data_IF_589747698634
#
_entry.id   IF_589747698634
#
_cell.length_a   1.000
_cell.length_b   1.000
_cell.length_c   1.000
_cell.angle_alpha   90.00
_cell.angle_beta   90.00
_cell.angle_gamma   90.00
#
_symmetry.space_group_name_H-M   'P 1'
#
loop_
_entity.id
_entity.type
_entity.pdbx_description
1 polymer ?
#
# COMPACT_ATOMS: atom_id res chain seq x y z
N UNK A 1 4.19 -19.69 -7.16
CA UNK A 1 4.29 -17.84 -6.87
C UNK A 1 3.30 -17.13 -7.62
N UNK A 2 2.50 -16.16 -6.68
CA UNK A 2 1.70 -15.26 -7.66
C UNK A 2 1.89 -14.93 -9.05
N UNK A 3 0.95 -15.08 -9.86
CA UNK A 3 0.95 -14.41 -11.00
C UNK A 3 0.01 -13.36 -11.51
N UNK A 4 0.86 -12.60 -12.51
CA UNK A 4 0.26 -11.46 -13.26
C UNK A 4 -1.60 -11.50 -13.09
N UNK A 5 -1.66 -12.75 -14.47
CA UNK A 5 -2.90 -13.30 -14.59
C UNK A 5 -3.02 -14.97 -15.31
N UNK A 6 -3.88 -15.80 -14.81
CA UNK A 6 -3.92 -16.85 -15.07
C UNK A 6 -4.35 -17.55 -16.62
N UNK A 7 -4.99 -16.80 -17.20
CA UNK A 7 -5.31 -16.79 -18.57
C UNK A 7 -4.12 -16.48 -19.92
N UNK A 8 -3.28 -15.30 -19.80
CA UNK A 8 -2.79 -14.48 -20.56
C UNK A 8 -0.94 -15.43 -20.28
N UNK A 9 -0.08 -14.12 -19.54
CA UNK A 9 0.88 -14.07 -19.47
C UNK A 9 1.38 -15.74 -18.62
N UNK A 10 0.82 -15.77 -17.41
CA UNK A 10 1.12 -16.74 -16.46
C UNK A 10 2.41 -16.65 -15.63
N UNK A 11 2.55 -14.83 -15.46
CA UNK A 11 4.18 -15.14 -15.14
C UNK A 11 4.17 -14.39 -13.61
N UNK A 12 5.36 -14.69 -13.20
CA UNK A 12 5.14 -13.98 -11.95
C UNK A 12 5.97 -12.42 -12.08
N UNK A 13 5.28 -11.80 -12.60
CA UNK A 13 5.73 -10.01 -12.34
C UNK A 13 5.81 -9.75 -11.07
N UNK A 14 6.53 -9.17 -10.75
CA UNK A 14 6.91 -8.81 -9.15
C UNK A 14 6.55 -7.49 -9.09
N UNK A 15 6.35 -6.48 -9.96
CA UNK A 15 4.93 -5.47 -9.39
C UNK A 15 3.68 -6.04 -9.02
N UNK A 16 2.65 -6.74 -9.61
CA UNK A 16 1.69 -7.15 -8.85
C UNK A 16 1.51 -7.99 -7.59
N UNK A 17 2.71 -8.76 -7.57
CA UNK A 17 2.89 -9.38 -6.37
C UNK A 17 2.94 -8.38 -4.85
N UNK A 18 3.72 -7.61 -5.57
CA UNK A 18 3.53 -6.63 -3.84
C UNK A 18 2.30 -5.96 -3.91
N UNK A 19 1.51 -5.11 -4.95
CA UNK A 19 0.88 -4.01 -5.08
C UNK A 19 -0.44 -4.53 -4.70
N UNK A 20 -0.60 -5.92 -4.82
CA UNK A 20 -2.09 -6.33 -3.97
C UNK A 20 -1.59 -7.32 -2.17
N UNK A 21 0.07 -7.75 -2.20
CA UNK A 21 -0.07 -8.11 -0.85
C UNK A 21 -0.52 -7.72 0.41
N UNK A 22 -1.32 -6.52 1.00
CA UNK A 22 -2.19 -6.36 1.74
C UNK A 22 -3.50 -7.02 1.24
N UNK A 23 -3.95 -6.96 0.51
CA UNK A 23 -5.33 -7.69 0.28
C UNK A 23 -4.99 -9.14 0.15
N UNK A 24 -4.13 -9.62 -0.49
CA UNK A 24 -3.68 -11.45 -0.18
C UNK A 24 -3.49 -11.63 1.40
N UNK A 25 -3.05 -11.05 2.07
CA UNK A 25 -2.77 -11.46 3.34
C UNK A 25 -3.93 -11.25 4.74
N UNK A 26 -4.45 -10.40 4.32
CA UNK A 26 -5.93 -9.77 4.62
C UNK A 26 -6.98 -10.77 4.53
N UNK A 27 -6.82 -11.62 3.30
CA UNK A 27 -7.72 -12.37 2.65
C UNK A 27 -7.44 -13.97 3.18
N UNK A 28 -6.15 -14.54 2.90
CA UNK A 28 -5.80 -15.87 2.39
C UNK A 28 -4.54 -16.06 3.62
N UNK A 29 -3.77 -17.31 4.14
CA UNK A 29 -2.52 -17.73 4.94
C UNK A 29 -1.83 -17.86 3.21
N UNK A 30 -0.74 -16.71 3.45
CA UNK A 30 0.15 -16.58 2.24
C UNK A 30 1.40 -17.12 2.17
N UNK A 31 1.58 -16.99 3.80
CA UNK A 31 3.14 -17.16 3.82
C UNK A 31 3.50 -17.93 3.56
N UNK A 32 3.25 -19.31 3.37
CA UNK A 32 4.19 -20.11 2.62
C UNK A 32 4.63 -20.49 0.78
N UNK A 33 3.61 -19.49 0.47
CA UNK A 33 3.63 -19.15 -1.05
C UNK A 33 4.91 -17.90 -1.24
N UNK A 34 4.91 -17.01 -0.65
CA UNK A 34 5.69 -16.31 -0.74
C UNK A 34 6.90 -16.35 -0.16
N UNK A 35 7.05 -17.39 1.06
CA UNK A 35 8.59 -17.87 1.54
C UNK A 35 9.05 -18.49 0.25
N UNK A 36 8.13 -19.69 -0.56
CA UNK A 36 8.85 -20.08 -2.20
C UNK A 36 9.07 -19.41 -2.84
N UNK A 37 8.24 -18.03 -3.08
CA UNK A 37 9.02 -16.59 -4.17
C UNK A 37 9.53 -16.20 -3.62
N UNK A 38 10.06 -15.83 -2.20
CA UNK A 38 10.92 -14.93 -1.58
C UNK A 38 12.15 -16.06 -1.79
N UNK A 39 12.41 -17.13 -1.65
CA UNK A 39 13.60 -17.84 -2.24
C UNK A 39 13.80 -17.82 -3.77
N UNK A 40 12.77 -17.80 -4.77
CA UNK A 40 13.15 -17.85 -6.00
C UNK A 40 13.89 -15.97 -6.48
N UNK A 41 13.54 -15.07 -5.59
CA UNK A 41 13.72 -13.97 -5.44
C UNK A 41 15.62 -13.89 -5.20
N UNK A 42 16.10 -14.74 -4.47
CA UNK A 42 16.90 -14.68 -4.03
C UNK A 42 18.22 -15.55 -4.86
N UNK A 43 17.71 -16.24 -5.21
CA UNK A 43 18.38 -17.27 -6.66
C UNK A 43 18.69 -16.42 -7.66
N UNK A 44 17.54 -15.16 -8.31
CA UNK A 44 17.41 -14.83 -9.34
C UNK A 44 18.00 -13.46 -9.01
N UNK A 45 18.74 -12.84 -7.90
CA UNK A 45 19.41 -11.55 -7.96
C UNK A 45 20.95 -12.06 -8.53
N UNK A 46 21.17 -10.69 -9.11
CA UNK A 46 22.30 -10.64 -10.05
C UNK A 46 23.41 -10.01 -8.99
N UNK A 47 25.10 -10.45 -9.13
CA UNK A 47 25.76 -10.35 -8.15
C UNK A 47 25.77 -9.05 -8.05
N UNK A 48 25.72 -7.80 -9.10
CA UNK A 48 25.28 -6.43 -8.42
C UNK A 48 24.43 -5.67 -7.64
N UNK A 49 22.90 -6.80 -7.45
CA UNK A 49 22.19 -6.72 -6.86
C UNK A 49 20.87 -6.28 -7.72
N UNK A 50 21.10 -6.49 -8.92
CA UNK A 50 19.82 -6.48 -9.52
C UNK A 50 18.53 -7.81 -9.82
N UNK A 51 17.72 -7.36 -9.76
CA UNK A 51 16.61 -8.51 -9.65
C UNK A 51 15.64 -8.24 -11.39
N UNK A 52 15.43 -9.32 -11.87
CA UNK A 52 14.14 -9.24 -12.69
C UNK A 52 13.22 -8.49 -12.57
N UNK A 53 12.43 -8.49 -13.55
CA UNK A 53 10.87 -8.11 -13.17
C UNK A 53 9.73 -8.82 -13.41
N UNK A 54 10.02 -10.32 -13.24
CA UNK A 54 9.48 -11.53 -13.67
C UNK A 54 10.25 -12.71 -13.10
N UNK A 55 9.93 -13.91 -11.74
CA UNK A 55 10.41 -14.07 -11.32
C UNK A 55 9.90 -15.47 -10.77
N UNK A 56 10.03 -16.44 -11.30
CA UNK A 56 11.22 -16.49 -12.12
C UNK A 56 11.11 -16.55 -13.45
N UNK A 57 12.14 -15.59 -14.37
CA UNK A 57 12.37 -15.14 -15.09
C UNK A 57 11.15 -16.06 -16.45
N UNK A 58 11.55 -17.02 -16.51
CA UNK A 58 10.77 -18.05 -17.90
C UNK A 58 11.14 -17.43 -19.29
N UNK A 59 12.94 -16.97 -19.28
CA UNK A 59 13.70 -16.73 -20.39
C UNK A 59 13.51 -14.98 -20.71
N UNK A 60 12.47 -14.14 -19.78
CA UNK A 60 12.52 -12.69 -19.96
C UNK A 60 13.76 -12.26 -19.78
N UNK A 61 14.50 -12.80 -18.92
CA UNK A 61 15.70 -12.07 -18.22
C UNK A 61 16.09 -11.14 -17.78
N UNK A 62 16.77 -10.23 -17.74
CA UNK A 62 16.83 -8.79 -16.69
C UNK A 62 16.64 -7.63 -17.60
N UNK A 63 16.21 -7.64 -19.26
CA UNK A 63 16.20 -6.82 -20.10
C UNK A 63 14.98 -5.77 -20.19
N UNK A 64 13.65 -6.14 -19.45
CA UNK A 64 12.73 -5.54 -19.73
C UNK A 64 12.06 -4.69 -19.35
N UNK A 65 13.32 -3.98 -18.54
CA UNK A 65 12.78 -2.27 -18.35
C UNK A 65 12.62 -2.41 -16.66
N UNK A 66 13.19 -3.60 -16.21
CA UNK A 66 12.99 -3.31 -14.93
C UNK A 66 13.03 -2.00 -13.21
N UNK A 67 12.99 -2.31 -12.78
CA UNK A 67 12.93 -1.20 -11.71
C UNK A 67 12.49 -1.50 -10.24
N UNK A 68 12.51 -0.20 -9.74
CA UNK A 68 11.83 -0.36 -8.09
C UNK A 68 10.88 0.05 -7.85
N UNK A 69 9.89 0.14 -8.99
CA UNK A 69 8.17 0.11 -8.84
C UNK A 69 7.58 -1.43 -9.09
N UNK A 70 8.64 -2.12 -9.39
CA UNK A 70 8.11 -3.58 -9.76
C UNK A 70 9.06 -4.22 -8.90
N UNK A 71 10.74 -4.03 -8.85
CA UNK A 71 11.51 -5.39 -7.85
C UNK A 71 11.74 -4.99 -6.25
N UNK A 72 10.89 -3.87 -5.97
CA UNK A 72 10.69 -3.49 -4.30
C UNK A 72 10.04 -4.66 -3.79
N UNK A 73 9.34 -5.60 -4.46
CA UNK A 73 9.09 -7.24 -4.31
C UNK A 73 10.01 -7.53 -2.78
N UNK A 74 11.84 -7.28 -3.24
CA UNK A 74 12.27 -8.19 -2.00
C UNK A 74 11.88 -7.69 -0.69
N UNK A 75 11.79 -6.15 -0.98
CA UNK A 75 11.88 -5.63 0.55
C UNK A 75 10.38 -5.50 1.19
N UNK A 76 9.48 -5.35 -0.05
CA UNK A 76 8.19 -5.02 0.66
C UNK A 76 7.51 -6.18 0.63
N UNK A 77 7.25 -7.12 0.51
CA UNK A 77 6.76 -8.32 0.68
C UNK A 77 7.34 -8.93 2.19
N UNK A 78 8.63 -9.34 2.49
CA UNK A 78 9.07 -9.97 3.77
C UNK A 78 8.82 -9.18 4.57
N UNK A 79 8.48 -7.67 4.41
CA UNK A 79 8.19 -6.55 5.27
C UNK A 79 6.72 -6.90 6.18
N UNK A 80 5.81 -6.91 4.72
CA UNK A 80 4.56 -7.56 4.82
C UNK A 80 4.45 -8.42 5.56
N UNK A 81 4.82 -10.00 5.78
CA UNK A 81 5.24 -11.04 6.30
C UNK A 81 5.14 -10.60 7.80
N UNK A 82 6.53 -10.16 8.00
CA UNK A 82 7.05 -9.25 9.17
C UNK A 82 5.67 -8.73 10.22
N UNK A 83 5.05 -7.84 9.39
CA UNK A 83 4.03 -7.17 10.30
C UNK A 83 2.79 -7.94 9.89
N UNK A 84 2.47 -8.98 9.16
CA UNK A 84 1.06 -9.60 9.63
C UNK A 84 1.36 -11.03 10.56
N UNK A 85 2.26 -11.38 10.55
CA UNK A 85 2.81 -12.64 10.69
C UNK A 85 3.48 -12.53 12.63
N UNK A 86 4.20 -11.25 13.04
CA UNK A 86 5.48 -11.15 13.55
C UNK A 86 6.28 -11.72 13.40
N UNK A 87 6.87 -12.80 12.39
CA UNK A 87 7.74 -13.91 11.76
C UNK A 87 8.57 -13.41 11.14
N UNK A 88 9.77 -12.46 11.71
CA UNK A 88 11.03 -12.06 11.06
C UNK A 88 12.08 -12.55 10.16
N UNK A 89 11.82 -14.41 9.97
CA UNK A 89 12.42 -15.35 9.31
C UNK A 89 12.94 -14.70 7.97
N UNK A 90 11.78 -14.92 7.26
CA UNK A 90 11.95 -14.62 5.85
C UNK A 90 12.75 -13.05 5.55
N UNK A 91 11.93 -12.13 6.30
CA UNK A 91 13.07 -10.89 6.13
C UNK A 91 14.58 -10.65 6.70
N UNK A 92 15.20 -11.85 7.50
CA UNK A 92 16.06 -11.86 8.09
C UNK A 92 16.53 -12.74 6.54
N UNK A 93 16.39 -13.38 6.05
CA UNK A 93 16.52 -14.24 5.06
C UNK A 93 16.94 -13.62 3.58
N UNK A 94 16.28 -12.61 3.18
CA UNK A 94 16.20 -11.14 2.45
C UNK A 94 17.04 -10.17 3.19
N UNK A 95 17.43 -10.01 4.16
CA UNK A 95 18.38 -8.93 4.73
C UNK A 95 19.36 -8.52 3.19
N UNK A 96 20.45 -9.71 3.16
CA UNK A 96 21.25 -9.09 2.19
C UNK A 96 21.25 -9.01 0.94
N UNK A 97 20.10 -9.59 0.28
CA UNK A 97 19.73 -9.24 -0.87
C UNK A 97 18.71 -8.00 -0.96
N UNK A 98 18.06 -7.61 -0.29
CA UNK A 98 17.57 -5.98 0.10
C UNK A 98 18.78 -5.25 0.44
N UNK A 99 19.50 -5.55 0.90
CA UNK A 99 20.99 -4.73 0.92
C UNK A 99 21.75 -4.16 -0.27
N UNK A 100 22.07 -5.30 -0.89
CA UNK A 100 22.58 -5.25 -2.49
C UNK A 100 21.77 -4.64 -3.55
N UNK A 101 20.70 -4.74 -3.31
CA UNK A 101 19.37 -4.06 -4.12
C UNK A 101 19.43 -2.45 -3.99
N UNK A 102 19.32 -2.26 -2.42
CA UNK A 102 19.52 -0.51 -2.37
C UNK A 102 20.89 -0.16 -2.27
N UNK A 103 21.98 -0.56 -2.03
CA UNK A 103 23.36 -0.45 -2.55
C UNK A 103 23.49 0.18 -4.19
N UNK A 104 22.97 -0.97 -4.68
CA UNK A 104 23.21 -0.93 -6.31
C UNK A 104 22.05 0.47 -6.97
N UNK A 105 21.26 0.62 -6.35
CA UNK A 105 20.34 1.42 -6.52
C UNK A 105 21.46 3.22 -6.37
N UNK A 106 21.89 3.14 -4.63
CA UNK A 106 22.48 4.16 -3.97
C UNK A 106 23.56 4.89 -4.92
N UNK A 107 24.49 3.31 -5.43
CA UNK A 107 25.60 3.63 -6.05
C UNK A 107 25.12 4.15 -8.08
N UNK A 108 24.04 4.07 -8.45
CA UNK A 108 24.17 4.40 -9.98
C UNK A 108 23.01 5.89 -10.08
N UNK A 109 22.28 5.98 -8.89
CA UNK A 109 21.32 7.02 -8.60
C UNK A 109 21.70 8.24 -7.36
N UNK A 110 23.05 8.46 -7.12
CA UNK A 110 23.62 9.21 -6.44
C UNK A 110 22.74 10.47 -5.43
N UNK A 111 21.96 11.03 -6.39
CA UNK A 111 21.37 12.34 -6.02
C UNK A 111 20.17 11.73 -5.01
N UNK A 112 19.78 10.14 -4.92
CA UNK A 112 18.53 10.25 -4.26
C UNK A 112 17.86 10.17 -5.06
N UNK A 113 17.78 10.42 -6.40
CA UNK A 113 16.57 10.56 -7.71
C UNK A 113 16.88 9.20 -8.45
N UNK A 114 15.87 8.94 -9.19
CA UNK A 114 15.91 7.54 -9.87
C UNK A 114 15.00 7.40 -10.85
N UNK A 115 14.69 7.33 -12.15
CA UNK A 115 14.02 7.03 -13.34
C UNK A 115 13.71 5.32 -13.71
N UNK A 116 14.63 4.48 -12.71
CA UNK A 116 14.70 3.03 -12.99
C UNK A 116 13.87 2.55 -12.35
N UNK A 117 12.88 2.28 -13.58
CA UNK A 117 11.28 1.81 -13.17
C UNK A 117 10.43 1.52 -13.73
N UNK A 118 8.89 1.61 -14.24
CA UNK A 118 8.03 1.60 -15.02
C UNK A 118 7.24 2.06 -14.86
N UNK A 119 7.11 3.03 -13.94
CA UNK A 119 6.32 4.35 -13.79
C UNK A 119 4.72 3.65 -13.20
N UNK A 120 3.79 4.70 -13.50
CA UNK A 120 2.67 4.05 -12.85
C UNK A 120 1.28 3.44 -14.37
N UNK A 121 1.44 2.00 -14.20
CA UNK A 121 1.03 1.22 -15.32
C UNK A 121 -0.20 1.45 -15.75
N UNK A 122 -0.44 1.49 -16.94
CA UNK A 122 -2.04 1.65 -17.30
C UNK A 122 -2.74 2.59 -16.89
N UNK A 123 -2.30 3.98 -16.84
CA UNK A 123 -3.33 5.06 -16.12
C UNK A 123 -4.24 5.45 -17.31
N UNK A 124 -5.13 5.55 -16.51
CA UNK A 124 -6.42 6.06 -17.20
C UNK A 124 -6.11 7.03 -18.24
N UNK A 125 -5.98 8.32 -17.67
CA UNK A 125 -5.38 9.25 -18.82
C UNK A 125 -4.08 10.52 -18.55
N UNK A 126 -3.77 10.36 -17.07
CA UNK A 126 -3.10 11.19 -16.81
C UNK A 126 -1.90 10.32 -16.65
N UNK A 127 -0.08 10.81 -17.38
CA UNK A 127 1.30 10.38 -16.49
C UNK A 127 1.75 11.11 -15.65
N UNK A 128 2.22 10.12 -14.55
CA UNK A 128 2.57 10.60 -13.32
C UNK A 128 4.36 10.51 -13.92
N UNK A 129 5.28 11.07 -12.98
CA UNK A 129 6.85 11.31 -13.36
C UNK A 129 7.53 10.20 -12.98
N UNK A 130 7.65 9.17 -13.86
CA UNK A 130 8.43 8.25 -13.32
C UNK A 130 9.51 8.05 -12.64
N UNK A 131 10.61 9.27 -12.73
CA UNK A 131 11.60 9.64 -11.72
C UNK A 131 10.89 10.20 -10.29
N UNK A 132 9.56 10.79 -9.69
CA UNK A 132 8.99 10.44 -8.96
C UNK A 132 8.67 9.67 -8.13
N UNK A 133 7.93 8.93 -8.78
CA UNK A 133 7.32 7.56 -8.44
C UNK A 133 8.37 6.32 -8.28
N UNK A 134 9.82 6.02 -9.18
CA UNK A 134 10.56 5.06 -8.60
C UNK A 134 11.57 5.96 -7.47
N UNK A 135 11.61 6.90 -7.50
CA UNK A 135 12.63 7.40 -5.94
C UNK A 135 11.78 7.38 -5.19
N UNK A 136 10.49 7.76 -5.14
CA UNK A 136 9.20 7.39 -4.26
C UNK A 136 9.98 5.26 -3.72
N UNK A 137 9.72 4.65 -4.34
CA UNK A 137 10.32 3.39 -4.33
C UNK A 137 11.57 2.88 -3.47
N UNK A 138 12.41 3.80 -3.94
CA UNK A 138 14.18 3.89 -3.72
C UNK A 138 13.92 4.22 -2.31
N UNK A 139 13.03 5.25 -1.87
CA UNK A 139 12.88 5.70 -0.50
C UNK A 139 12.52 4.50 0.45
N UNK A 140 11.59 3.31 -0.26
CA UNK A 140 10.37 2.33 1.02
C UNK A 140 11.48 1.43 0.73
N UNK A 141 12.11 0.98 -0.25
CA UNK A 141 12.96 -0.15 -0.01
C UNK A 141 13.99 0.49 1.19
N UNK A 142 14.50 1.35 1.36
CA UNK A 142 15.79 1.85 1.70
C UNK A 142 15.43 1.81 3.10
N UNK A 143 13.76 2.47 3.42
CA UNK A 143 13.60 2.64 4.76
C UNK A 143 12.87 1.16 5.61
N UNK A 144 12.91 0.15 4.55
CA UNK A 144 12.28 -0.97 5.09
C UNK A 144 13.96 -1.61 5.13
N UNK A 145 14.84 -1.45 4.71
CA UNK A 145 16.01 -2.13 5.10
C UNK A 145 16.81 -1.52 6.40
N UNK A 146 16.53 0.02 6.25
CA UNK A 146 16.81 0.73 7.77
C UNK A 146 16.02 -0.14 9.30
N UNK A 147 14.48 -0.21 9.10
CA UNK A 147 13.86 -1.07 9.76
C UNK A 147 14.26 -2.27 10.47
N UNK A 148 14.77 -2.77 9.18
CA UNK A 148 15.28 -4.39 9.14
C UNK A 148 16.63 -4.57 10.15
N UNK A 149 17.38 -3.51 9.94
CA UNK A 149 18.48 -3.56 10.61
C UNK A 149 18.32 -3.10 12.01
N UNK A 150 17.82 -2.23 12.25
CA UNK A 150 17.84 -1.94 14.02
C UNK A 150 16.31 -3.28 14.28
N UNK A 151 16.11 -3.72 13.90
CA UNK A 151 15.11 -4.85 14.23
C UNK A 151 16.29 -6.70 14.55
N UNK A 152 17.00 -6.45 13.40
CA UNK A 152 18.10 -7.35 13.62
C UNK A 152 19.37 -6.68 14.54
N UNK A 153 19.46 -5.74 15.35
CA UNK A 153 20.54 -5.26 16.14
C UNK A 153 21.97 -4.79 15.18
N UNK A 154 21.61 -4.37 13.64
CA UNK A 154 22.60 -3.88 13.21
C UNK A 154 22.89 -2.54 13.04
N UNK A 155 23.51 -2.03 13.81
CA UNK A 155 23.69 -0.68 14.32
C UNK A 155 24.28 0.06 13.11
N UNK A 156 25.44 -0.13 12.50
CA UNK A 156 26.08 0.55 11.71
C UNK A 156 24.74 0.81 10.42
N UNK A 157 24.47 -0.44 9.78
CA UNK A 157 23.59 -0.19 9.12
C UNK A 157 22.63 0.23 8.78
N UNK A 158 21.62 0.35 10.30
CA UNK A 158 20.93 1.28 10.66
C UNK A 158 20.80 2.18 10.43
N UNK A 159 22.15 3.05 11.02
CA UNK A 159 22.75 4.41 10.99
C UNK A 159 22.95 5.18 9.25
N UNK A 160 23.52 4.17 8.69
CA UNK A 160 23.78 4.27 7.21
C UNK A 160 22.11 4.47 6.64
N UNK A 161 21.77 3.41 6.62
CA UNK A 161 20.23 2.97 5.50
C UNK A 161 19.19 4.70 6.25
N UNK A 162 18.99 4.67 7.67
CA UNK A 162 18.29 5.92 8.21
C UNK A 162 18.40 7.60 7.47
N UNK A 163 20.17 7.69 7.14
CA UNK A 163 20.48 8.36 6.57
C UNK A 163 20.31 8.86 5.09
N UNK A 164 20.17 7.71 4.63
CA UNK A 164 19.99 7.31 3.07
C UNK A 164 18.66 7.55 3.14
N UNK A 165 17.56 7.03 3.67
CA UNK A 165 16.72 7.36 3.10
C UNK A 165 15.93 8.80 3.53
N UNK A 166 16.60 9.28 4.54
CA UNK A 166 16.37 11.05 4.87
C UNK A 166 16.98 11.89 3.48
N UNK A 167 17.81 10.98 2.86
CA UNK A 167 18.62 12.37 2.16
C UNK A 167 17.44 11.94 0.73
N UNK A 168 17.06 10.66 0.55
CA UNK A 168 16.00 10.39 -0.57
C UNK A 168 14.80 11.12 -0.29
N UNK A 169 14.24 10.72 1.23
CA UNK A 169 12.99 11.64 1.16
C UNK A 169 12.92 13.54 0.87
N UNK A 170 14.22 13.60 1.29
CA UNK A 170 14.72 15.51 0.98
C UNK A 170 14.97 15.47 -0.35
N UNK A 171 15.49 14.89 -1.05
CA UNK A 171 15.83 15.29 -2.56
C UNK A 171 14.25 14.58 -3.67
N UNK A 172 13.61 14.29 -2.88
CA UNK A 172 11.88 14.00 -3.65
C UNK A 172 11.52 15.12 -3.47
N UNK A 173 11.28 15.32 -1.95
CA UNK A 173 10.64 16.80 -1.87
C UNK A 173 11.04 18.71 -2.05
N UNK A 174 12.44 18.38 -2.17
CA UNK A 174 13.37 19.76 -3.12
C UNK A 174 12.93 19.64 -4.52
N UNK A 175 12.67 18.68 -5.20
CA UNK A 175 12.71 18.44 -6.51
C UNK A 175 11.18 18.83 -7.19
N UNK A 176 10.01 17.94 -6.33
CA UNK A 176 8.76 17.91 -6.47
C UNK A 176 7.60 18.45 -5.44
N UNK A 177 7.92 19.04 -4.64
CA UNK A 177 7.32 19.55 -3.59
C UNK A 177 7.17 21.04 -4.01
N UNK A 178 6.23 21.87 -4.60
CA UNK A 178 6.10 23.06 -4.05
C UNK A 178 5.01 23.27 -2.57
N UNK A 179 6.50 23.70 -1.60
CA UNK A 179 5.34 23.98 -0.30
C UNK A 179 4.27 25.03 -0.52
N UNK A 180 4.95 25.95 -1.22
CA UNK A 180 3.21 26.83 -1.24
C UNK A 180 1.83 26.67 -2.06
N UNK A 181 2.13 25.34 -2.59
CA UNK A 181 0.79 25.40 -3.10
C UNK A 181 0.36 23.68 -2.48
N UNK A 182 1.24 23.21 -2.12
CA UNK A 182 1.17 21.73 -1.42
C UNK A 182 0.94 20.94 -2.41
N UNK A 183 1.80 20.95 -3.92
CA UNK A 183 1.79 19.84 -4.88
C UNK A 183 2.56 19.35 -5.72
N UNK A 184 2.55 18.29 -5.70
CA UNK A 184 3.76 17.50 -5.91
C UNK A 184 3.86 17.28 -7.93
N UNK A 185 5.26 17.74 -8.24
CA UNK A 185 5.13 17.90 -10.04
C UNK A 185 3.69 18.38 -10.59
N UNK A 186 3.26 17.83 -11.51
CA UNK A 186 2.31 18.45 -12.62
C UNK A 186 0.68 18.07 -11.63
N UNK A 187 0.67 17.15 -10.04
CA UNK A 187 -0.44 17.32 -9.35
C UNK A 187 -1.51 16.51 -9.85
N UNK A 188 -1.20 15.31 -10.62
CA UNK A 188 -2.03 14.33 -10.71
C UNK A 188 -2.04 13.51 -9.56
N UNK A 189 -3.41 12.61 -9.82
CA UNK A 189 -3.73 11.95 -8.41
C UNK A 189 -2.56 11.08 -7.87
N UNK A 190 -1.91 9.79 -8.63
CA UNK A 190 -0.77 9.51 -8.19
C UNK A 190 0.18 10.47 -8.24
N UNK A 191 0.85 11.33 -8.29
CA UNK A 191 1.81 12.63 -7.64
C UNK A 191 1.85 13.10 -6.60
N UNK A 192 -0.48 13.03 -6.32
CA UNK A 192 -0.30 13.83 -5.11
C UNK A 192 -0.44 12.09 -4.01
N UNK A 193 -1.14 10.74 -3.87
CA UNK A 193 -1.40 9.57 -3.30
C UNK A 193 -0.29 8.93 -3.46
N UNK A 194 0.88 8.47 -3.86
CA UNK A 194 2.39 7.73 -3.46
C UNK A 194 2.99 8.56 -2.66
N UNK A 195 3.10 10.06 -2.40
CA UNK A 195 4.08 10.02 -1.88
C UNK A 195 3.80 10.42 0.02
N UNK A 196 1.55 10.59 -0.82
CA UNK A 196 0.97 10.36 0.83
C UNK A 196 1.54 8.94 1.75
N UNK A 197 1.34 8.19 0.72
CA UNK A 197 0.74 6.95 1.27
C UNK A 197 2.16 6.31 1.95
N UNK A 198 3.47 6.77 1.09
CA UNK A 198 4.64 6.13 1.17
C UNK A 198 5.40 6.95 2.48
N UNK A 199 4.74 8.17 3.02
CA UNK A 199 5.47 9.03 4.35
C UNK A 199 6.46 9.89 3.87
N UNK A 200 6.47 10.23 2.54
CA UNK A 200 7.61 11.24 1.61
C UNK A 200 7.36 12.62 2.22
N UNK A 201 5.64 13.10 2.34
CA UNK A 201 5.33 14.33 2.71
C UNK A 201 5.80 15.03 4.21
N UNK A 202 5.96 15.59 3.67
CA UNK A 202 6.70 16.71 5.59
C UNK A 202 5.26 16.73 6.41
N UNK A 203 5.44 16.47 7.66
CA UNK A 203 4.44 16.34 8.47
C UNK A 203 3.35 17.86 8.39
N UNK A 204 4.24 18.92 8.12
CA UNK A 204 3.63 20.31 8.80
C UNK A 204 2.63 20.02 7.01
N UNK A 205 3.04 19.45 5.82
CA UNK A 205 2.32 19.77 4.90
C UNK A 205 1.60 18.48 4.42
N UNK A 206 1.19 17.52 4.95
CA UNK A 206 0.26 16.40 5.11
C UNK A 206 -0.88 16.64 4.88
N UNK A 207 -1.69 17.49 5.75
CA UNK A 207 -3.01 17.65 5.39
C UNK A 207 -3.45 18.39 4.31
N UNK A 208 -2.07 19.46 3.44
CA UNK A 208 -2.26 20.07 2.42
C UNK A 208 -2.56 19.46 1.24
N UNK A 209 -1.52 18.83 0.94
CA UNK A 209 -1.40 17.36 0.01
C UNK A 209 -2.34 17.25 -0.04
N UNK A 210 -2.84 16.24 0.86
CA UNK A 210 -4.35 15.24 0.84
C UNK A 210 -5.62 16.34 1.13
N UNK A 211 -5.95 17.44 1.31
CA UNK A 211 -6.65 18.29 0.88
C UNK A 211 -6.81 18.22 -1.07
N UNK A 212 -5.46 18.62 -1.35
CA UNK A 212 -5.24 19.05 -2.87
C UNK A 212 -5.74 17.65 -3.46
N UNK A 213 -5.38 16.30 -3.03
CA UNK A 213 -5.51 15.21 -3.79
C UNK A 213 -6.67 14.86 -3.65
N UNK A 214 -7.82 15.08 -3.04
CA UNK A 214 -9.62 14.99 -2.88
C UNK A 214 -9.76 15.97 -3.54
N UNK A 215 -9.45 17.54 -3.80
CA UNK A 215 -9.93 18.36 -4.28
C UNK A 215 -10.13 17.54 -6.33
N UNK A 216 -9.13 17.30 -6.32
CA UNK A 216 -8.36 16.54 -7.48
C UNK A 216 -9.21 15.83 -7.73
N UNK A 217 -9.82 14.86 -7.00
CA UNK A 217 -10.90 13.46 -7.24
C UNK A 217 -12.22 14.15 -7.54
N UNK A 218 -12.30 14.87 -6.66
CA UNK A 218 -13.71 15.60 -6.95
C UNK A 218 -14.04 16.51 -7.84
N UNK A 219 -12.55 17.05 -8.56
CA UNK A 219 -12.93 17.68 -9.88
C UNK A 219 -12.93 16.46 -10.94
N UNK A 220 -12.93 15.34 -10.64
CA UNK A 220 -12.63 14.29 -11.50
C UNK A 220 -14.36 13.45 -11.37
N UNK A 221 -14.78 14.11 -10.66
CA UNK A 221 -16.53 13.12 -10.18
C UNK A 221 -16.14 12.11 -9.58
N UNK A 222 -15.39 12.33 -8.53
CA UNK A 222 -14.88 11.50 -7.48
C UNK A 222 -14.24 9.91 -8.33
N UNK A 223 -14.10 10.43 -9.89
CA UNK A 223 -13.09 9.05 -10.49
C UNK A 223 -11.73 9.09 -10.47
N UNK A 224 -11.17 8.25 -10.91
CA UNK A 224 -9.74 7.67 -11.11
C UNK A 224 -9.20 8.18 -11.85
N UNK A 225 -7.56 8.74 -12.01
CA UNK A 225 -7.06 9.06 -12.96
C UNK A 225 -5.59 8.89 -12.81
N UNK A 226 -5.52 6.98 -12.54
CA UNK A 226 -4.24 6.77 -12.10
C UNK A 226 -4.12 5.40 -12.74
N UNK A 227 -2.84 5.08 -12.83
CA UNK A 227 -2.59 3.79 -13.12
C UNK A 227 -2.46 2.99 -11.99
N UNK A 228 -1.74 1.69 -12.06
CA UNK A 228 -1.19 0.50 -10.49
C UNK A 228 -0.95 1.46 -9.26
N UNK A 229 0.44 2.19 -9.86
CA UNK A 229 0.97 2.85 -8.16
C UNK A 229 0.10 3.64 -7.82
N UNK A 230 -0.35 4.71 -8.64
CA UNK A 230 -1.78 5.13 -7.56
C UNK A 230 -3.02 4.38 -7.36
N UNK A 231 -3.71 3.40 -8.03
CA UNK A 231 -4.46 2.77 -7.20
C UNK A 231 -4.18 2.08 -6.11
N UNK A 232 -2.75 1.57 -5.60
CA UNK A 232 -2.72 1.42 -4.66
C UNK A 232 -2.37 2.20 -3.65
N UNK A 233 -1.84 3.70 -4.09
CA UNK A 233 -1.85 4.44 -2.94
C UNK A 233 -3.28 5.35 -2.96
N UNK A 234 -3.95 5.90 -3.85
CA UNK A 234 -5.13 6.90 -3.37
C UNK A 234 -6.34 6.60 -2.25
N UNK A 235 -6.10 5.08 -2.31
CA UNK A 235 -7.71 5.27 -1.58
C UNK A 235 -7.19 5.04 -0.05
N UNK A 236 -5.90 4.38 0.45
CA UNK A 236 -5.32 4.51 1.67
C UNK A 236 -5.10 6.23 1.63
N UNK A 237 -3.88 6.83 1.51
CA UNK A 237 -3.56 8.24 1.44
C UNK A 237 -5.09 9.44 1.64
N UNK A 238 -5.76 8.82 1.24
CA UNK A 238 -7.26 9.47 1.18
C UNK A 238 -7.68 9.65 2.53
N UNK A 239 -7.80 8.30 2.68
CA UNK A 239 -8.45 7.59 4.46
C UNK A 239 -7.12 7.93 5.68
N UNK A 240 -6.35 7.53 5.23
CA UNK A 240 -5.45 7.49 6.65
C UNK A 240 -4.81 9.64 6.80
N UNK A 241 -5.72 10.21 6.10
CA UNK A 241 -5.21 11.81 5.99
C UNK A 241 -6.53 12.81 6.20
N UNK A 242 -7.72 11.68 6.95
CA UNK A 242 -8.59 12.72 6.91
C UNK A 242 -9.72 12.75 5.81
N UNK A 243 -9.62 12.00 4.78
CA UNK A 243 -10.06 12.09 3.21
C UNK A 243 -11.22 11.21 2.89
N UNK A 244 -11.44 10.48 4.42
CA UNK A 244 -12.16 9.05 4.12
C UNK A 244 -13.27 9.01 3.02
N UNK A 245 -14.44 10.18 3.38
CA UNK A 245 -15.65 10.26 2.77
C UNK A 245 -15.43 10.14 1.33
N UNK A 246 -13.94 10.87 0.88
CA UNK A 246 -13.97 10.80 -0.56
C UNK A 246 -13.19 9.52 -1.40
N UNK A 247 -12.32 9.12 -0.07
CA UNK A 247 -11.74 8.12 -0.63
C UNK A 247 -12.87 6.87 -1.08
N UNK A 248 -14.26 6.34 0.03
CA UNK A 248 -14.87 6.08 -0.02
C UNK A 248 -16.40 6.16 -1.43
N UNK A 249 -16.46 7.78 -1.68
CA UNK A 249 -17.10 8.04 -3.25
C UNK A 249 -16.10 7.65 -4.16
N UNK A 250 -14.87 7.47 -4.54
CA UNK A 250 -14.33 6.56 -5.39
C UNK A 250 -14.33 5.06 -5.21
N UNK A 251 -14.36 4.31 -4.24
CA UNK A 251 -13.99 2.75 -4.43
C UNK A 251 -16.12 2.37 -4.58
N UNK A 252 -17.11 3.63 -4.39
CA UNK A 252 -18.26 3.04 -4.59
C UNK A 252 -18.81 3.72 -5.99
N UNK A 253 -18.06 4.43 -7.00
CA UNK A 253 -18.60 4.46 -8.35
C UNK A 253 -18.66 3.68 -8.71
N UNK A 254 -19.35 3.24 -10.00
CA UNK A 254 -19.66 2.46 -11.17
C UNK A 254 -19.81 2.61 -12.51
N UNK A 255 -19.35 3.70 -12.53
CA UNK A 255 -19.17 4.57 -13.74
C UNK A 255 -17.71 4.33 -14.36
N UNK A 256 -17.39 4.74 -15.67
CA UNK A 256 -16.02 4.57 -15.63
C UNK A 256 -15.34 6.16 -15.58
N UNK A 257 -14.34 5.86 -14.92
CA UNK A 257 -13.26 4.98 -14.91
C UNK A 257 -13.23 4.26 -13.38
N UNK A 258 -13.76 2.78 -13.24
CA UNK A 258 -13.80 3.03 -11.84
C UNK A 258 -14.01 1.18 -11.60
N UNK A 259 -13.24 0.57 -10.65
CA UNK A 259 -13.78 -1.11 -10.29
C UNK A 259 -15.38 -1.06 -10.04
N UNK A 260 -16.66 -0.71 -9.92
CA UNK A 260 -17.60 -0.77 -9.82
C UNK A 260 -17.77 -0.59 -11.28
N UNK A 261 -17.38 0.33 -11.80
CA UNK A 261 -17.78 0.15 -13.60
C UNK A 261 -17.26 -1.40 -14.33
N UNK A 262 -16.65 -2.23 -14.18
CA UNK A 262 -15.59 -3.81 -14.20
C UNK A 262 -16.78 -4.22 -14.05
N UNK A 263 -17.62 -4.04 -12.67
CA UNK A 263 -18.94 -4.92 -12.12
C UNK A 263 -20.24 -5.22 -12.81
N UNK A 264 -20.49 -3.40 -12.73
CA UNK A 264 -21.65 -3.49 -13.70
C UNK A 264 -21.59 -3.83 -15.08
N UNK A 265 -20.23 -4.04 -15.82
CA UNK A 265 -20.49 -4.41 -17.12
C UNK A 265 -20.06 -6.01 -16.98
N UNK A 266 -20.46 -7.26 -15.41
CA UNK A 266 -20.33 -8.31 -15.99
C UNK A 266 -18.94 -8.96 -15.74
N UNK A 267 -18.07 -8.03 -15.00
CA UNK A 267 -16.31 -8.68 -14.58
C UNK A 267 -16.96 -9.54 -13.46
N UNK A 268 -16.11 -10.52 -13.09
CA UNK A 268 -15.92 -11.08 -11.70
C UNK A 268 -15.09 -11.58 -11.05
N UNK A 269 -13.98 -10.86 -11.53
CA UNK A 269 -12.58 -10.83 -10.92
C UNK A 269 -12.24 -9.59 -11.67
N UNK A 270 -10.87 -8.81 -10.89
CA UNK A 270 -10.14 -7.63 -11.58
C UNK A 270 -9.80 -8.06 -13.04
N UNK A 271 -9.86 -6.86 -13.46
CA UNK A 271 -9.56 -6.46 -15.16
C UNK A 271 -7.65 -5.82 -14.90
N UNK A 272 -7.41 -6.27 -16.25
CA UNK A 272 -5.90 -5.50 -16.01
C UNK A 272 -6.20 -4.01 -16.63
N UNK A 273 -7.43 -3.24 -17.39
CA UNK A 273 -7.18 -2.13 -18.11
C UNK A 273 -8.30 -1.50 -17.11
N UNK A 274 -8.51 -0.20 -17.16
CA UNK A 274 -9.90 0.62 -16.95
C UNK A 274 -10.46 0.43 -17.88
N UNK A 275 -9.99 0.75 -19.10
CA UNK A 275 -10.94 0.68 -20.17
C UNK A 275 -11.24 -0.83 -20.92
N UNK A 276 -12.87 -0.73 -20.93
CA UNK A 276 -13.05 -2.28 -20.95
C UNK A 276 -12.82 -2.42 -22.95
N UNK A 277 -12.95 -1.26 -23.33
CA UNK A 277 -13.03 -1.39 -25.18
C UNK A 277 -11.12 -1.51 -25.17
N UNK A 278 -10.04 -1.56 -24.65
CA UNK A 278 -8.74 -1.67 -24.36
C UNK A 278 -7.96 -2.94 -25.69
N UNK A 279 -7.54 -2.47 -26.24
CA UNK A 279 -6.74 -3.46 -27.36
C UNK A 279 -5.76 -4.05 -26.70
N UNK A 280 -5.33 -3.57 -25.79
CA UNK A 280 -3.59 -3.77 -25.00
C UNK A 280 -3.75 -4.00 -23.44
N UNK A 281 -3.14 -4.51 -22.79
CA UNK A 281 -3.12 -5.19 -21.20
C UNK A 281 -4.47 -5.64 -21.27
N UNK A 282 -4.81 -6.35 -21.39
CA UNK A 282 -6.51 -7.03 -21.79
C UNK A 282 -7.03 -8.24 -20.97
N UNK A 283 -6.32 -9.07 -19.68
CA UNK A 283 -6.69 -9.55 -19.04
C UNK A 283 -7.48 -9.61 -18.47
N UNK A 284 -8.82 -10.49 -18.46
CA UNK A 284 -10.23 -10.37 -17.60
C UNK A 284 -9.88 -11.35 -16.17
N UNK A 285 -8.50 -11.26 -15.64
CA UNK A 285 -8.34 -11.69 -14.55
C UNK A 285 -6.76 -10.96 -14.24
N UNK A 286 -6.49 -10.09 -13.22
CA UNK A 286 -5.47 -9.28 -13.12
C UNK A 286 -5.25 -8.82 -11.77
N UNK A 287 -4.37 -9.06 -10.93
CA UNK A 287 -4.42 -9.12 -9.78
C UNK A 287 -4.11 -7.55 -9.06
N UNK A 288 -3.12 -6.71 -9.97
CA UNK A 288 -2.58 -5.43 -9.90
C UNK A 288 -3.26 -4.65 -9.12
N UNK A 289 -4.59 -3.90 -9.86
CA UNK A 289 -5.44 -3.42 -9.37
C UNK A 289 -5.99 -4.09 -7.81
N UNK A 290 -5.41 -4.54 -7.37
CA UNK A 290 -6.13 -5.34 -5.78
C UNK A 290 -6.23 -4.61 -4.66
N UNK A 291 -5.53 -3.77 -4.19
CA UNK A 291 -4.66 -3.09 -3.23
C UNK A 291 -6.18 -2.51 -2.48
N UNK A 292 -7.20 -2.34 -2.93
CA UNK A 292 -8.60 -2.15 -2.63
C UNK A 292 -9.50 -2.63 -2.03
N UNK A 293 -9.05 -4.33 -2.26
CA UNK A 293 -9.54 -5.09 -0.85
C UNK A 293 -8.41 -5.01 -0.01
N UNK A 294 -7.56 -4.58 0.14
CA UNK A 294 -6.89 -4.68 2.01
C UNK A 294 -7.23 -2.69 2.29
N UNK A 295 -7.73 -1.50 1.20
CA UNK A 295 -8.30 -1.19 1.69
C UNK A 295 -9.70 -0.89 2.62
N UNK A 296 -10.40 -2.15 2.23
CA UNK A 296 -11.48 -2.50 2.75
C UNK A 296 -11.65 -2.98 4.49
N UNK A 297 -10.63 -3.20 4.72
CA UNK A 297 -9.84 -4.11 6.04
C UNK A 297 -9.22 -2.81 6.66
N UNK A 298 -8.26 -1.89 6.27
CA UNK A 298 -7.56 -0.90 6.47
C UNK A 298 -8.72 0.33 6.95
N UNK A 299 -9.34 0.97 5.74
CA UNK A 299 -9.80 2.22 5.56
C UNK A 299 -11.40 2.07 6.22
N UNK A 300 -11.78 1.00 5.97
CA UNK A 300 -13.57 0.76 6.44
C UNK A 300 -13.64 0.43 7.92
N UNK A 301 -12.65 -1.43 8.01
CA UNK A 301 -12.69 -1.92 9.20
C UNK A 301 -11.77 -1.13 10.26
N UNK A 302 -11.09 -0.49 9.95
CA UNK A 302 -9.80 -0.08 10.84
C UNK A 302 -8.74 -0.61 11.31
N UNK A 303 -8.78 -2.09 10.82
CA UNK A 303 -7.41 -3.22 10.93
C UNK A 303 -6.47 -3.08 10.82
N UNK A 304 -5.67 -2.05 11.46
CA UNK A 304 -3.78 -2.68 11.05
C UNK A 304 -2.77 -2.95 12.03
N UNK A 305 -1.78 -3.62 11.52
CA UNK A 305 -0.58 -4.25 12.35
C UNK A 305 -0.18 -3.19 13.03
N UNK A 306 0.38 -3.73 13.75
CA UNK A 306 1.24 -2.54 14.86
C UNK A 306 3.02 -2.40 14.65
N UNK A 307 3.58 -1.54 13.47
CA UNK A 307 4.87 -2.11 13.59
C UNK A 307 5.76 -2.81 14.47
N UNK A 308 5.44 -1.85 15.66
CA UNK A 308 6.18 -2.17 17.23
C UNK A 308 5.98 -3.17 17.68
N UNK A 309 4.60 -4.18 17.45
CA UNK A 309 4.47 -5.31 17.92
C UNK A 309 3.37 -6.01 16.77
N UNK A 310 4.22 -6.92 16.37
CA UNK A 310 3.57 -7.25 15.12
C UNK A 310 2.83 -8.40 14.94
N UNK A 311 2.43 -8.94 13.63
CA UNK A 311 1.43 -10.31 13.84
C UNK A 311 0.05 -9.64 14.57
N UNK A 312 -0.45 -8.81 14.84
CA UNK A 312 -1.70 -8.48 15.48
C UNK A 312 -1.43 -8.72 16.82
N UNK A 313 -0.49 -8.84 17.52
CA UNK A 313 -0.39 -8.99 18.74
C UNK A 313 -0.68 -7.56 19.64
N UNK A 314 -0.17 -6.17 18.74
CA UNK A 314 -1.42 -5.11 19.32
C UNK A 314 -1.48 -4.47 18.09
N UNK A 315 -3.26 -4.21 17.77
CA UNK A 315 -3.44 -3.73 17.09
C UNK A 315 -4.33 -2.48 16.79
N UNK A 316 -3.67 -1.92 15.82
CA UNK A 316 -4.09 0.16 15.82
C UNK A 316 -5.23 -0.38 15.22
N UNK A 317 -6.39 0.48 15.80
CA UNK A 317 -7.86 0.59 15.00
C UNK A 317 -7.90 1.65 14.76
N UNK A 318 -8.80 1.98 13.44
CA UNK A 318 -8.80 3.20 12.89
C UNK A 318 -9.83 3.49 12.15
N UNK A 319 -10.91 3.16 12.52
CA UNK A 319 -11.97 2.81 11.60
C UNK A 319 -12.70 4.04 10.67
N UNK A 320 -13.36 4.28 9.54
CA UNK A 320 -14.14 5.53 9.13
C UNK A 320 -15.50 5.13 8.98
N UNK A 321 -16.60 6.09 9.32
CA UNK A 321 -17.60 5.70 9.05
C UNK A 321 -18.32 7.12 7.84
N UNK A 322 -18.10 6.39 6.46
CA UNK A 322 -18.57 7.34 5.41
C UNK A 322 -20.30 7.14 5.46
N UNK A 323 -20.90 8.87 5.09
CA UNK A 323 -21.87 8.90 4.96
C UNK A 323 -22.98 8.55 4.47
N UNK A 324 -22.49 7.70 3.21
CA UNK A 324 -23.40 7.02 2.50
C UNK A 324 -23.45 5.83 2.35
N UNK A 325 -22.93 5.17 3.74
CA UNK A 325 -22.16 3.89 4.06
C UNK A 325 -23.50 3.14 5.04
N UNK A 326 -23.90 2.63 4.85
CA UNK A 326 -24.98 2.01 6.51
C UNK A 326 -24.08 1.33 7.68
N UNK A 327 -23.56 0.16 7.20
CA UNK A 327 -22.93 -0.91 7.78
C UNK A 327 -21.84 -1.06 7.13
N UNK A 328 -20.75 -1.81 7.92
CA UNK A 328 -19.25 -2.40 7.21
C UNK A 328 -18.84 -3.21 8.34
N UNK A 329 -18.72 -4.25 8.13
CA UNK A 329 -18.39 -5.62 8.78
C UNK A 329 -16.73 -6.20 8.01
N UNK A 330 -15.57 -6.37 9.01
CA UNK A 330 -14.42 -6.80 8.23
C UNK A 330 -14.11 -7.96 9.68
N UNK A 331 -13.48 -9.15 9.04
CA UNK A 331 -13.21 -10.34 9.68
C UNK A 331 -11.41 -10.37 9.50
N UNK A 332 -10.65 -10.76 10.17
CA UNK A 332 -9.17 -10.98 9.94
C UNK A 332 -8.70 -12.14 10.74
N UNK A 333 -8.52 -13.20 10.68
CA UNK A 333 -7.57 -14.26 11.02
C UNK A 333 -6.57 -13.43 11.32
N UNK A 334 -5.84 -13.54 12.12
CA UNK A 334 -4.37 -13.21 12.70
C UNK A 334 -3.96 -14.59 13.72
N UNK A 335 -2.57 -14.44 13.13
CA UNK A 335 -2.12 -15.54 14.43
C UNK A 335 -2.63 -15.87 16.10
N UNK A 336 -3.07 -14.56 16.34
CA UNK A 336 -3.89 -14.43 17.94
C UNK A 336 -4.93 -15.00 17.72
N UNK A 337 -6.05 -15.00 17.03
CA UNK A 337 -7.46 -15.43 16.16
C UNK A 337 -8.20 -14.04 15.43
N UNK A 338 -9.17 -14.53 15.72
CA UNK A 338 -10.05 -13.49 14.58
C UNK A 338 -10.08 -12.26 15.26
N UNK A 339 -9.44 -11.48 14.79
CA UNK A 339 -10.07 -9.44 14.50
C UNK A 339 -11.18 -9.49 14.04
N UNK A 340 -12.81 -9.03 14.41
CA UNK A 340 -13.48 -8.69 14.17
C UNK A 340 -14.46 -7.09 14.55
N UNK A 341 -14.33 -6.30 13.09
CA UNK A 341 -14.37 -4.81 13.43
C UNK A 341 -15.54 -4.81 12.58
N UNK A 342 -16.72 -4.15 12.93
CA UNK A 342 -18.06 -4.11 12.47
C UNK A 342 -18.56 -2.48 13.07
N UNK A 343 -19.19 -1.53 12.05
CA UNK A 343 -20.38 -0.74 12.62
C UNK A 343 -21.56 -0.38 12.03
N UNK A 344 -22.58 -0.28 12.53
CA UNK A 344 -23.32 0.54 12.20
C UNK A 344 -23.71 1.89 12.39
N UNK A 345 -24.16 2.89 11.39
CA UNK A 345 -24.39 4.16 11.63
C UNK A 345 -25.90 4.23 11.32
N UNK A 346 -26.54 4.93 12.23
CA UNK A 346 -28.07 5.21 12.95
C UNK A 346 -27.77 6.88 12.06
N UNK A 347 -29.21 7.34 12.39
CA UNK A 347 -29.56 8.82 11.88
C UNK A 347 -28.67 9.89 12.38
N UNK A 348 -27.98 10.08 13.71
CA UNK A 348 -27.55 10.31 14.73
C UNK A 348 -26.36 9.79 15.55
N UNK A 349 -26.12 9.17 15.52
CA UNK A 349 -24.99 8.30 15.78
C UNK A 349 -24.57 6.99 15.13
N UNK A 350 -23.53 6.33 15.31
CA UNK A 350 -22.48 4.72 14.96
C UNK A 350 -22.14 4.16 15.93
N UNK A 351 -22.85 2.90 16.22
CA UNK A 351 -22.02 2.12 17.11
C UNK A 351 -21.08 0.85 16.38
N UNK A 352 -20.33 0.94 17.16
CA UNK A 352 -18.59 0.42 16.52
C UNK A 352 -18.67 -0.53 17.28
N UNK A 353 -18.69 -2.08 17.15
CA UNK A 353 -18.13 -3.28 17.71
C UNK A 353 -16.58 -3.81 17.09
N UNK A 354 -15.79 -4.29 18.33
CA UNK A 354 -15.07 -4.48 17.96
C UNK A 354 -14.43 -6.26 19.02
N UNK A 355 -13.82 -7.17 18.93
CA UNK A 355 -13.46 -8.10 19.60
C UNK A 355 -11.82 -8.46 18.94
N UNK A 356 -11.17 -8.50 20.15
CA UNK A 356 -9.92 -8.26 19.62
C UNK A 356 -9.19 -9.83 20.74
N UNK A 357 -8.81 -10.56 19.75
CA UNK A 357 -8.54 -12.11 19.94
C UNK A 357 -7.27 -12.06 21.51
N UNK A 358 -7.78 -13.34 22.12
CA UNK A 358 -6.86 -13.67 23.27
C UNK A 358 -5.73 -13.24 23.23
N UNK A 359 -4.41 -12.95 23.93
CA UNK A 359 -3.61 -12.52 24.12
C UNK A 359 -2.88 -11.46 23.14
N UNK A 360 -4.60 -10.49 22.78
CA UNK A 360 -3.96 -8.77 22.22
C UNK A 360 -4.20 -8.19 22.71
N UNK A 361 -3.95 -7.04 22.29
CA UNK A 361 -4.49 -5.29 22.70
C UNK A 361 -4.71 -4.90 21.48
N UNK A 362 -5.69 -3.44 21.80
CA UNK A 362 -5.45 -2.68 20.63
C UNK A 362 -5.71 -1.30 21.20
N UNK A 363 -5.14 -0.48 20.43
CA UNK A 363 -5.32 1.12 20.17
C UNK A 363 -6.13 1.47 19.73
N UNK A 364 -7.49 1.77 19.91
CA UNK A 364 -8.56 2.47 19.11
C UNK A 364 -8.31 4.08 18.84
N UNK A 365 -7.92 4.69 17.61
CA UNK A 365 -8.28 6.38 17.26
C UNK A 365 -9.60 6.34 16.88
N UNK A 366 -10.39 7.26 17.31
CA UNK A 366 -11.73 7.20 17.48
C UNK A 366 -11.72 8.45 16.09
N UNK A 367 -12.60 8.37 14.60
CA UNK A 367 -12.65 8.85 14.16
C UNK A 367 -13.34 10.27 14.27
N UNK A 368 -12.57 11.70 13.89
CA UNK A 368 -12.85 13.14 13.98
C UNK A 368 -14.45 13.39 13.88
N UNK A 369 -15.27 13.00 13.14
CA UNK A 369 -16.52 12.73 12.69
C UNK A 369 -17.37 11.65 13.79
N UNK A 370 -17.16 12.02 14.78
CA UNK A 370 -17.66 11.66 15.72
C UNK A 370 -17.44 12.41 17.05
N UNK A 371 -18.33 12.52 17.87
CA UNK A 371 -17.74 13.20 19.37
C UNK A 371 -17.63 11.63 20.53
N UNK A 372 -16.07 11.77 21.13
CA UNK A 372 -15.69 10.84 21.88
C UNK A 372 -14.37 11.31 22.19
N UNK A 373 -13.74 10.88 23.19
CA UNK A 373 -12.26 10.50 23.26
C UNK A 373 -11.78 9.73 21.83
N UNK A 374 -10.35 10.73 22.11
CA UNK A 374 -9.71 10.34 20.86
C UNK A 374 -8.77 9.22 20.49
N UNK A 375 -8.10 8.80 21.74
CA UNK A 375 -7.38 7.47 21.89
C UNK A 375 -8.04 6.31 23.29
N UNK A 376 -8.42 5.45 22.86
CA UNK A 376 -8.74 4.33 23.72
C UNK A 376 -7.90 3.15 23.78
N UNK A 377 -7.37 2.56 24.65
CA UNK A 377 -6.81 1.43 24.88
C UNK A 377 -7.33 0.30 25.07
N UNK A 378 -7.48 -0.70 24.65
CA UNK A 378 -8.56 -2.29 24.83
C UNK A 378 -7.61 -3.46 25.17
N UNK A 379 -8.42 -3.95 25.85
CA UNK A 379 -7.96 -5.26 26.01
C UNK A 379 -8.16 -6.50 24.92
N UNK A 380 -7.87 -7.69 25.10
CA UNK A 380 -8.81 -9.24 24.58
C UNK A 380 -9.98 -9.02 25.55
N UNK A 381 -10.97 -9.13 24.45
CA UNK A 381 -12.39 -9.57 24.16
C UNK A 381 -13.37 -8.68 23.44
N UNK A 382 -14.31 -8.71 23.43
CA UNK A 382 -15.49 -7.90 23.03
C UNK A 382 -15.58 -6.05 23.30
N UNK A 383 -15.96 -5.07 22.47
CA UNK A 383 -15.95 -3.55 23.32
C UNK A 383 -16.72 -3.61 22.32
N UNK A 384 -17.73 -2.45 22.27
CA UNK A 384 -18.71 -1.67 22.16
C UNK A 384 -19.01 -0.50 22.59
N UNK A 385 -19.32 0.92 21.04
CA UNK A 385 -19.40 2.02 21.33
C UNK A 385 -20.53 2.52 20.66
N UNK A 386 -21.19 3.95 21.58
CA UNK A 386 -22.07 4.66 20.74
C UNK A 386 -21.34 5.66 20.54
N UNK A 387 -21.41 6.57 19.79
CA UNK A 387 -20.77 7.88 19.36
C UNK A 387 -21.64 8.61 18.48
N UNK A 388 -22.32 9.69 19.15
CA UNK A 388 -22.82 10.57 18.53
C UNK A 388 -22.07 11.49 16.82
N UNK A 389 -22.82 11.38 15.95
CA UNK A 389 -22.11 11.85 14.58
C UNK A 389 -22.03 13.62 15.02
N UNK A 390 -21.25 14.20 14.58
CA UNK A 390 -20.77 15.98 14.66
C UNK A 390 -21.14 16.37 13.03
#
# INVERSE_FOLDING_TARGET
>A
YPTDCPQREKNGWTGDGHFAIETALYNYDGITVYEKWLADHRDEQQPNGVLPDIIPTGGWGYGTGNGLDWTSTIAIIPWNIYLFYGDSKLLADCYENIKRYVDYVDRTSPSGLTSWGRGDWVPVKSHSSKELTSSVYFYVDTKILANAAKLFNKQEDYEHYQALAEKIRQAINDKYLNRETGIYASGVQTELSVPLMWGIVPKDMKAKVARNLAKKVQEAGFHLDVGVLGAKAILNALSENGEAETAYKVAAQDTYPSWGCWIANGATTLLENWDLNATRDISDNHMMFGEIGGWFYKGLGGIFPDPQQPGFKHILLRPNFPSDLKQFEARHHSPYGEIHSQWVRKKKSVVYSVTIPANSSATLYVPDTVKGERVIELEAGKHTFEWKLL
#
